data_IF_858608030789
#
_entry.id   IF_858608030789
#
_cell.length_a   1.000
_cell.length_b   1.000
_cell.length_c   1.000
_cell.angle_alpha   90.00
_cell.angle_beta   90.00
_cell.angle_gamma   90.00
#
_symmetry.space_group_name_H-M   'P 1'
#
loop_
_entity.id
_entity.type
_entity.pdbx_description
1 polymer ?
#
# COMPACT_ATOMS: atom_id res chain seq x y z
N UNK A 1 -11.63 -22.22 -4.43
CA UNK A 1 -13.13 -21.34 -4.23
C UNK A 1 -14.10 -22.31 -4.95
N UNK A 2 -15.24 -22.60 -4.70
CA UNK A 2 -15.93 -23.88 -5.18
C UNK A 2 -16.40 -23.68 -6.82
N UNK A 3 -16.62 -22.73 -7.31
CA UNK A 3 -16.80 -22.30 -8.99
C UNK A 3 -15.36 -22.17 -9.44
N UNK A 4 -14.31 -22.10 -9.36
CA UNK A 4 -13.31 -21.96 -9.83
C UNK A 4 -12.14 -23.15 -9.84
N UNK A 5 -12.05 -24.19 -9.00
CA UNK A 5 -11.79 -25.19 -8.74
C UNK A 5 -10.19 -24.61 -7.52
N UNK A 6 -8.85 -25.95 -8.51
CA UNK A 6 -8.00 -24.51 -8.05
C UNK A 6 -7.11 -23.97 -9.09
N UNK A 7 -6.95 -22.92 -9.00
CA UNK A 7 -7.14 -21.43 -10.09
C UNK A 7 -5.61 -22.01 -10.49
N UNK A 8 -5.18 -22.62 -11.92
CA UNK A 8 -4.03 -22.31 -12.51
C UNK A 8 -3.38 -21.35 -12.45
N UNK A 9 -2.42 -21.62 -12.62
CA UNK A 9 -1.06 -20.10 -12.52
C UNK A 9 -1.61 -18.67 -13.54
N UNK A 10 -1.62 -19.15 -14.54
CA UNK A 10 -2.30 -18.54 -15.56
C UNK A 10 -3.90 -17.42 -15.02
N UNK A 11 -4.57 -18.29 -14.39
CA UNK A 11 -5.96 -17.98 -13.32
C UNK A 11 -5.66 -17.01 -12.65
N UNK A 12 -4.90 -17.45 -11.60
CA UNK A 12 -4.19 -16.71 -10.84
C UNK A 12 -3.62 -15.89 -10.96
N UNK A 13 -2.44 -14.93 -11.68
CA UNK A 13 -1.80 -14.37 -12.47
C UNK A 13 -2.59 -13.07 -13.06
N UNK A 14 -4.39 -13.72 -13.77
CA UNK A 14 -5.14 -12.86 -14.41
C UNK A 14 -5.76 -11.82 -13.42
N UNK A 15 -6.04 -12.69 -12.24
CA UNK A 15 -6.68 -12.11 -10.98
C UNK A 15 -5.78 -11.02 -10.39
N UNK A 16 -4.67 -11.43 -9.92
CA UNK A 16 -3.53 -10.54 -9.42
C UNK A 16 -3.71 -9.12 -10.30
N UNK A 17 -3.29 -9.09 -11.45
CA UNK A 17 -3.18 -8.28 -12.57
C UNK A 17 -4.11 -7.30 -13.03
N UNK A 18 -5.56 -8.06 -12.84
CA UNK A 18 -6.55 -7.07 -13.18
C UNK A 18 -7.05 -6.13 -12.06
N UNK A 19 -6.67 -6.45 -10.47
CA UNK A 19 -6.18 -5.59 -9.63
C UNK A 19 -5.44 -4.47 -9.59
N UNK A 20 -4.29 -4.90 -9.99
CA UNK A 20 -3.14 -4.25 -10.38
C UNK A 20 -3.52 -3.22 -11.11
N UNK A 21 -3.68 -3.45 -12.92
CA UNK A 21 -4.81 -2.56 -13.52
C UNK A 21 -5.47 -1.65 -13.23
N UNK A 22 -6.87 -2.29 -12.75
CA UNK A 22 -7.92 -1.23 -11.57
C UNK A 22 -7.04 -0.18 -11.07
N UNK A 23 -5.97 -0.70 -9.81
CA UNK A 23 -5.03 0.56 -9.42
C UNK A 23 -4.34 1.36 -9.99
N UNK A 24 -3.62 1.27 -11.67
CA UNK A 24 -2.81 2.14 -12.03
C UNK A 24 -3.57 2.85 -12.58
N UNK A 25 -5.09 2.30 -13.19
CA UNK A 25 -5.76 3.20 -14.18
C UNK A 25 -6.72 4.30 -13.14
N UNK A 26 -6.86 4.46 -11.59
CA UNK A 26 -7.51 5.02 -10.52
C UNK A 26 -6.13 6.11 -10.19
N UNK A 27 -5.71 5.98 -10.62
CA UNK A 27 -4.23 6.21 -9.76
C UNK A 27 -4.03 7.77 -10.10
N UNK A 28 -4.33 7.72 -11.88
CA UNK A 28 -4.14 9.08 -12.31
C UNK A 28 -5.61 9.65 -12.17
N UNK A 29 -6.64 9.05 -12.24
CA UNK A 29 -7.75 9.83 -11.86
C UNK A 29 -7.82 10.22 -10.60
N UNK A 30 -7.34 9.30 -9.56
CA UNK A 30 -7.11 9.62 -7.74
C UNK A 30 -6.43 11.39 -7.83
N UNK A 31 -5.17 11.62 -8.44
CA UNK A 31 -4.91 12.62 -8.45
C UNK A 31 -5.25 13.86 -9.52
N UNK A 32 -6.22 13.73 -9.63
CA UNK A 32 -7.17 14.75 -10.90
C UNK A 32 -8.12 14.94 -9.99
N UNK A 33 -9.11 13.76 -9.42
CA UNK A 33 -9.96 14.04 -8.51
C UNK A 33 -9.77 14.51 -7.22
N UNK A 34 -8.27 14.36 -6.54
CA UNK A 34 -7.80 15.00 -5.70
C UNK A 34 -7.82 16.45 -5.57
N UNK A 35 -6.96 16.89 -6.63
CA UNK A 35 -6.67 18.18 -7.03
C UNK A 35 -8.09 19.60 -7.42
N UNK A 36 -8.94 18.68 -8.16
CA UNK A 36 -9.79 19.20 -8.63
C UNK A 36 -11.25 19.38 -7.90
N UNK A 37 -11.40 18.18 -6.58
CA UNK A 37 -12.80 18.50 -5.86
C UNK A 37 -12.52 18.26 -4.58
N UNK A 38 -11.32 18.06 -4.30
CA UNK A 38 -10.67 18.22 -2.88
C UNK A 38 -9.98 16.71 -2.37
N UNK A 39 -9.54 16.29 -1.32
CA UNK A 39 -8.83 14.85 -0.91
C UNK A 39 -10.30 14.21 -0.03
N UNK A 40 -11.17 15.04 0.70
CA UNK A 40 -12.29 14.11 1.31
C UNK A 40 -12.89 13.06 0.10
N UNK A 41 -12.99 13.71 -0.99
CA UNK A 41 -14.59 13.48 -1.87
C UNK A 41 -13.32 12.48 -2.55
N UNK A 42 -12.33 12.24 -2.99
CA UNK A 42 -11.32 11.18 -3.64
C UNK A 42 -11.08 9.79 -2.18
N UNK A 43 -11.20 10.10 -1.15
CA UNK A 43 -11.55 9.18 -0.26
C UNK A 43 -12.67 8.62 -0.21
N UNK A 44 -14.02 9.41 -0.37
CA UNK A 44 -15.16 8.70 -0.04
C UNK A 44 -15.62 8.05 -1.33
N UNK A 45 -14.96 8.37 -2.54
CA UNK A 45 -14.96 7.43 -3.26
C UNK A 45 -14.15 6.03 -3.53
N UNK A 46 -12.84 6.33 -2.64
CA UNK A 46 -12.14 5.01 -2.89
C UNK A 46 -12.91 3.83 -1.50
N UNK A 47 -13.54 4.21 -0.76
CA UNK A 47 -14.41 3.57 0.34
C UNK A 47 -15.88 3.22 -0.44
N UNK A 48 -16.60 4.16 -0.77
CA UNK A 48 -17.61 3.36 -1.58
C UNK A 48 -16.69 2.01 -3.39
N UNK A 49 -15.50 2.27 -3.44
CA UNK A 49 -15.34 1.51 -4.43
C UNK A 49 -14.69 0.14 -3.76
N UNK A 50 -14.59 0.07 -2.54
CA UNK A 50 -14.18 -0.78 -2.01
C UNK A 50 -14.98 -1.47 -1.13
N UNK A 51 -16.10 -1.18 -0.60
CA UNK A 51 -17.74 -1.67 0.04
C UNK A 51 -18.42 -2.57 -1.32
N UNK A 52 -18.61 -1.55 -2.53
CA UNK A 52 -19.17 -2.23 -3.54
C UNK A 52 -18.30 -3.09 -4.38
N UNK A 53 -17.20 -3.10 -4.24
CA UNK A 53 -15.90 -4.75 -4.88
C UNK A 53 -15.91 -5.47 -3.77
N UNK A 54 -16.11 -5.05 -2.55
CA UNK A 54 -15.89 -6.56 -1.80
C UNK A 54 -17.19 -7.18 -1.53
N UNK A 55 -18.44 -6.39 -1.59
CA UNK A 55 -19.83 -7.19 -1.98
C UNK A 55 -20.23 -7.78 -3.07
N UNK A 56 -19.46 -7.68 -4.44
CA UNK A 56 -19.60 -7.96 -5.47
C UNK A 56 -18.79 -8.94 -5.77
N UNK A 57 -17.58 -9.49 -4.74
CA UNK A 57 -16.98 -10.89 -4.76
C UNK A 57 -17.03 -11.40 -3.68
N UNK A 58 -17.74 -11.06 -2.71
CA UNK A 58 -18.19 -11.91 -1.46
C UNK A 58 -19.91 -12.90 -2.09
N UNK A 59 -20.61 -12.13 -3.03
CA UNK A 59 -21.91 -12.34 -3.87
C UNK A 59 -21.15 -12.98 -5.05
N UNK A 60 -20.24 -13.23 -5.59
CA UNK A 60 -19.84 -13.41 -6.89
C UNK A 60 -20.22 -15.00 -7.45
N UNK A 61 -20.94 -15.13 -8.09
CA UNK A 61 -21.67 -16.72 -8.88
C UNK A 61 -20.97 -17.11 -9.27
N UNK A 62 -19.84 -16.44 -9.92
CA UNK A 62 -19.04 -16.84 -11.29
C UNK A 62 -17.73 -16.23 -10.97
N UNK A 63 -16.34 -16.59 -12.21
CA UNK A 63 -15.42 -15.99 -11.94
C UNK A 63 -15.42 -14.91 -12.35
N UNK A 64 -15.97 -14.40 -13.44
CA UNK A 64 -15.98 -13.09 -14.60
C UNK A 64 -16.42 -11.92 -13.49
N UNK A 65 -17.52 -12.06 -12.22
CA UNK A 65 -18.12 -11.25 -11.21
C UNK A 65 -16.96 -11.29 -10.52
N UNK A 66 -16.07 -12.16 -10.52
CA UNK A 66 -14.81 -11.91 -9.08
C UNK A 66 -14.06 -11.35 -9.94
N UNK A 67 -13.57 -11.77 -10.90
CA UNK A 67 -12.40 -10.64 -11.96
C UNK A 67 -13.20 -9.41 -11.87
N UNK A 68 -14.22 -9.24 -11.84
CA UNK A 68 -15.03 -7.51 -12.07
C UNK A 68 -14.73 -7.06 -10.94
N UNK A 69 -14.86 -8.32 -9.85
CA UNK A 69 -14.89 -7.24 -8.49
C UNK A 69 -12.99 -6.57 -7.80
N UNK A 70 -12.11 -7.51 -8.30
CA UNK A 70 -10.87 -7.51 -8.39
C UNK A 70 -10.48 -6.10 -8.89
N UNK A 71 -10.80 -5.87 -10.05
CA UNK A 71 -11.08 -4.45 -11.01
C UNK A 71 -11.02 -3.36 -9.95
N UNK A 72 -12.62 -3.45 -9.62
CA UNK A 72 -13.54 -2.30 -8.86
C UNK A 72 -12.43 -1.81 -7.62
N UNK A 73 -11.92 -3.06 -6.51
CA UNK A 73 -10.77 -3.01 -5.60
C UNK A 73 -9.97 -2.62 -5.87
N UNK A 74 -9.57 -2.58 -7.25
CA UNK A 74 -8.27 -2.17 -7.61
C UNK A 74 -8.58 -0.48 -7.83
N UNK A 75 -9.54 -0.04 -8.35
CA UNK A 75 -9.69 1.18 -8.70
C UNK A 75 -10.02 1.69 -7.08
N UNK A 76 -10.74 0.92 -6.23
CA UNK A 76 -10.70 1.61 -4.70
C UNK A 76 -8.62 2.09 -4.07
N UNK A 77 -8.32 0.84 -4.30
CA UNK A 77 -7.14 0.86 -4.19
C UNK A 77 -6.15 2.08 -4.51
N UNK A 78 -6.11 2.05 -5.73
CA UNK A 78 -5.39 4.02 -6.63
C UNK A 78 -5.44 4.79 -5.67
N UNK A 79 -7.04 5.20 -5.18
CA UNK A 79 -7.93 6.61 -4.51
C UNK A 79 -7.31 6.68 -3.03
N UNK A 80 -7.27 5.02 -2.46
CA UNK A 80 -6.68 5.01 -0.98
C UNK A 80 -5.55 5.44 -0.68
N UNK A 81 -4.63 4.45 -1.74
CA UNK A 81 -3.38 4.97 -1.33
C UNK A 81 -2.69 6.47 -1.94
N UNK A 82 -3.41 7.34 -2.17
CA UNK A 82 -3.24 8.56 -3.17
C UNK A 82 -3.69 9.48 -2.25
N UNK A 83 -5.03 9.77 -1.73
CA UNK A 83 -5.84 11.33 -1.41
C UNK A 83 -5.53 10.75 0.27
N UNK A 84 -5.50 10.04 1.25
CA UNK A 84 -5.55 9.86 2.59
C UNK A 84 -4.21 10.14 3.17
N UNK A 85 -3.13 9.19 2.55
CA UNK A 85 -1.62 9.72 3.05
C UNK A 85 -1.92 11.56 2.71
N UNK A 86 -2.09 12.19 1.32
CA UNK A 86 -1.75 13.41 1.10
C UNK A 86 -2.61 14.03 1.92
N UNK A 87 -3.83 13.98 2.59
CA UNK A 87 -4.77 14.48 3.42
C UNK A 87 -3.75 14.46 4.36
N UNK A 88 -3.49 13.85 5.06
CA UNK A 88 -3.25 13.39 6.54
C UNK A 88 -2.03 14.06 6.88
N UNK A 89 -0.90 14.41 5.55
CA UNK A 89 0.18 14.98 6.20
C UNK A 89 0.05 17.10 5.79
N UNK A 90 -0.87 17.14 5.17
CA UNK A 90 -1.60 18.84 4.95
C UNK A 90 -2.52 18.99 6.14
N UNK A 91 -3.09 18.22 6.59
CA UNK A 91 -3.78 18.59 8.43
C UNK A 91 -2.78 18.04 9.77
N UNK A 92 -1.62 17.53 9.76
CA UNK A 92 -0.80 17.13 10.32
C UNK A 92 0.24 18.66 11.04
N UNK A 93 0.11 18.68 12.37
CA UNK A 93 1.04 19.51 12.81
C UNK A 93 2.08 19.32 12.49
N UNK A 94 2.67 20.74 12.13
CA UNK A 94 4.30 20.34 10.95
C UNK A 94 5.07 19.33 12.15
N UNK A 95 5.49 19.72 13.16
CA UNK A 95 6.77 18.44 13.94
C UNK A 95 6.19 17.45 13.67
N UNK A 96 4.71 16.76 13.54
CA UNK A 96 4.16 15.62 13.73
C UNK A 96 3.98 14.50 12.26
N UNK A 97 4.09 15.66 11.25
CA UNK A 97 4.12 14.79 9.75
C UNK A 97 4.64 13.67 9.36
N UNK A 98 5.71 13.58 9.96
CA UNK A 98 7.06 12.23 9.40
C UNK A 98 6.21 11.23 10.12
N UNK A 99 5.90 11.39 11.52
CA UNK A 99 5.43 10.07 12.53
C UNK A 99 4.52 9.65 11.83
N UNK A 100 3.03 10.63 11.43
CA UNK A 100 2.00 10.99 10.83
C UNK A 100 1.82 9.30 10.05
N UNK A 101 2.98 9.68 8.58
CA UNK A 101 3.18 9.04 7.28
C UNK A 101 3.65 7.54 7.79
N UNK A 102 4.36 7.78 8.88
CA UNK A 102 5.21 6.39 9.22
C UNK A 102 4.29 5.41 9.64
N UNK A 103 2.95 5.95 10.79
CA UNK A 103 1.67 5.77 11.01
C UNK A 103 1.15 4.83 10.13
N UNK A 104 0.83 6.09 8.97
CA UNK A 104 -0.56 5.29 7.89
C UNK A 104 0.41 3.84 6.84
N UNK A 105 1.54 3.84 7.03
CA UNK A 105 2.15 2.89 6.00
C UNK A 105 2.54 1.78 7.41
N UNK A 106 2.16 1.90 8.66
CA UNK A 106 2.51 1.01 9.73
C UNK A 106 1.13 -0.10 9.57
N UNK A 107 -0.49 0.97 9.29
CA UNK A 107 -1.58 0.94 9.11
C UNK A 107 -1.93 -0.60 7.92
N UNK A 108 -0.83 -0.41 7.06
CA UNK A 108 -1.31 -1.32 6.22
C UNK A 108 -0.75 -2.58 6.59
N UNK A 109 0.33 -2.94 7.21
CA UNK A 109 0.64 -3.60 7.56
C UNK A 109 -0.17 -4.34 8.79
N UNK A 110 -0.82 -3.99 9.33
CA UNK A 110 -1.73 -3.96 10.65
C UNK A 110 -2.86 -5.22 9.66
N UNK A 111 -3.20 -3.83 9.21
CA UNK A 111 -4.35 -4.47 7.69
C UNK A 111 -4.23 -6.21 7.14
N UNK A 112 -2.94 -6.31 7.12
CA UNK A 112 -2.58 -7.53 6.49
C UNK A 112 -2.28 -8.38 7.16
N UNK A 113 -1.91 -8.21 8.78
CA UNK A 113 -1.95 -9.28 10.29
C UNK A 113 -3.28 -9.49 10.34
N UNK A 114 -4.49 -8.64 10.17
CA UNK A 114 -5.89 -9.37 10.50
C UNK A 114 -6.16 -10.23 9.20
N UNK A 115 -6.15 -9.78 8.07
CA UNK A 115 -6.36 -10.43 7.12
C UNK A 115 -5.91 -11.88 6.52
N UNK A 116 -4.76 -11.86 7.38
CA UNK A 116 -4.37 -13.20 7.31
C UNK A 116 -4.46 -14.21 8.44
N UNK A 117 -5.17 -13.83 9.87
CA UNK A 117 -5.66 -14.40 10.47
C UNK A 117 -6.52 -14.85 10.68
N UNK A 118 -7.59 -13.83 9.61
CA UNK A 118 -8.97 -14.12 9.68
C UNK A 118 -9.04 -15.29 8.44
N UNK A 119 -8.27 -15.45 7.80
CA UNK A 119 -8.09 -16.69 6.51
C UNK A 119 -7.50 -17.59 6.76
N UNK A 120 -6.75 -17.75 8.17
CA UNK A 120 -6.31 -19.37 8.59
C UNK A 120 -7.51 -19.08 9.50
N UNK A 121 -8.64 -18.38 10.31
CA UNK A 121 -9.66 -18.90 11.09
C UNK A 121 -10.58 -19.83 10.49
N UNK A 122 -10.82 -18.98 9.12
CA UNK A 122 -11.74 -19.50 8.29
C UNK A 122 -11.42 -20.83 7.39
N UNK A 123 -10.26 -20.92 6.84
CA UNK A 123 -10.14 -22.40 6.67
C UNK A 123 -11.44 -23.40 6.90
N UNK A 124 -10.98 -23.23 8.08
CA UNK A 124 -12.46 -24.74 8.24
C UNK A 124 -13.75 -24.78 8.51
N UNK A 125 -14.27 -23.56 7.86
CA UNK A 125 -15.27 -24.10 7.34
C UNK A 125 -15.35 -24.61 5.70
N UNK A 126 -16.44 -25.75 6.08
CA UNK A 126 -16.96 -26.85 4.89
C UNK A 126 -17.65 -25.72 3.99
N UNK A 127 -17.95 -24.83 3.77
CA UNK A 127 -19.04 -24.01 3.06
C UNK A 127 -18.44 -22.98 2.05
N UNK A 128 -18.62 -22.41 0.97
CA UNK A 128 -18.05 -21.27 0.65
C UNK A 128 -18.04 -19.95 1.45
N UNK A 129 -18.35 -20.04 2.60
CA UNK A 129 -18.40 -18.68 3.55
C UNK A 129 -16.65 -18.98 4.23
N UNK A 130 -15.64 -20.45 3.87
CA UNK A 130 -14.31 -19.99 4.04
C UNK A 130 -14.00 -18.69 2.93
N UNK A 131 -13.84 -18.77 2.15
CA UNK A 131 -13.40 -17.51 1.31
C UNK A 131 -14.37 -15.80 0.88
N UNK A 132 -16.09 -16.27 1.42
CA UNK A 132 -16.66 -15.37 1.22
C UNK A 132 -16.41 -14.39 2.73
N UNK A 133 -16.41 -14.99 3.27
CA UNK A 133 -16.36 -14.29 4.86
C UNK A 133 -14.74 -13.23 4.64
N UNK A 134 -13.72 -13.40 4.65
CA UNK A 134 -12.48 -12.87 4.45
C UNK A 134 -12.52 -12.04 3.37
N UNK A 135 -13.56 -11.86 2.14
CA UNK A 135 -13.50 -11.10 0.81
C UNK A 135 -14.68 -10.13 1.76
N UNK A 136 -15.68 -10.49 2.21
CA UNK A 136 -16.37 -9.54 2.96
C UNK A 136 -15.58 -8.53 4.05
N UNK A 137 -14.95 -9.00 5.02
CA UNK A 137 -13.86 -8.12 6.13
C UNK A 137 -13.36 -7.23 5.50
N UNK A 138 -13.01 -7.12 3.90
CA UNK A 138 -12.24 -6.03 3.44
C UNK A 138 -12.94 -4.63 3.55
N UNK A 139 -14.03 -4.72 4.18
CA UNK A 139 -15.23 -3.23 4.34
C UNK A 139 -14.63 -3.32 5.61
N UNK A 140 -13.94 -3.85 6.70
CA UNK A 140 -14.31 -3.69 7.93
C UNK A 140 -13.44 -2.13 7.98
N UNK A 141 -12.96 -2.39 7.76
CA UNK A 141 -11.55 -1.41 8.33
C UNK A 141 -12.02 -0.10 7.45
N UNK A 142 -12.81 -0.01 6.43
CA UNK A 142 -13.63 1.24 5.66
C UNK A 142 -14.48 1.72 6.80
N UNK A 143 -15.36 0.66 6.86
CA UNK A 143 -16.41 0.93 7.83
C UNK A 143 -16.13 1.53 9.42
N UNK A 144 -15.30 1.11 9.67
CA UNK A 144 -14.99 1.71 11.07
C UNK A 144 -14.09 3.00 10.78
N UNK A 145 -13.86 2.81 9.96
CA UNK A 145 -12.75 4.68 9.10
C UNK A 145 -14.12 5.72 9.06
N UNK A 146 -15.08 5.26 9.21
CA UNK A 146 -16.41 6.30 8.69
C UNK A 146 -16.11 7.73 9.83
N UNK A 147 -16.47 6.86 10.93
CA UNK A 147 -17.24 7.77 11.57
C UNK A 147 -15.67 9.18 11.96
N UNK A 148 -14.58 8.51 12.15
CA UNK A 148 -13.57 9.00 12.33
C UNK A 148 -13.21 10.07 11.27
N UNK A 149 -13.54 9.31 9.49
CA UNK A 149 -13.72 10.14 8.54
C UNK A 149 -14.98 11.50 8.68
N UNK A 150 -15.80 11.28 9.09
CA UNK A 150 -17.04 12.50 8.77
C UNK A 150 -16.31 13.50 9.55
N UNK A 151 -15.76 13.37 10.66
CA UNK A 151 -15.01 14.22 11.77
C UNK A 151 -14.31 15.40 10.80
N UNK A 152 -13.07 14.68 10.07
CA UNK A 152 -12.27 15.15 9.60
C UNK A 152 -12.49 15.96 8.89
N UNK A 153 -11.74 17.40 8.29
CA UNK A 153 -12.04 18.24 7.87
C UNK A 153 -11.54 18.21 6.02
N UNK A 154 -11.75 19.36 5.69
CA UNK A 154 -10.72 19.48 4.14
C UNK A 154 -9.53 19.69 4.30
N UNK A 155 -8.48 19.58 3.17
CA UNK A 155 -7.07 19.73 3.54
C UNK A 155 -6.97 21.60 3.24
N UNK A 156 -6.42 22.41 4.34
CA UNK A 156 -6.23 23.45 3.93
C UNK A 156 -5.52 24.21 3.08
N UNK A 157 -4.43 23.38 2.28
CA UNK A 157 -4.11 23.89 1.73
C UNK A 157 -4.72 23.54 -0.14
N UNK A 158 -5.59 22.37 -0.03
CA UNK A 158 -6.75 22.64 -1.07
C UNK A 158 -7.75 23.97 -0.88
N UNK A 159 -8.23 24.01 0.36
CA UNK A 159 -9.12 25.37 0.27
C UNK A 159 -8.11 26.52 0.03
N UNK A 160 -6.80 26.78 0.47
CA UNK A 160 -6.21 28.10 0.11
C UNK A 160 -6.09 28.12 -1.98
N UNK A 161 -6.14 26.91 -2.72
CA UNK A 161 -5.80 26.58 -4.17
C UNK A 161 -7.17 27.10 -4.42
N UNK A 162 -8.22 26.83 -3.63
CA UNK A 162 -9.34 27.38 -4.43
C UNK A 162 -10.02 28.57 -3.95
N UNK A 163 -9.19 29.85 -3.31
CA UNK A 163 -9.33 31.13 -2.76
C UNK A 163 -10.35 31.10 -1.57
N UNK A 164 -10.50 29.75 -0.96
CA UNK A 164 -11.19 29.78 0.55
C UNK A 164 -10.77 29.94 1.60
N UNK A 165 -9.71 30.84 1.82
CA UNK A 165 -8.39 30.81 2.95
C UNK A 165 -9.27 31.08 4.42
N UNK A 166 -10.20 31.88 4.39
CA UNK A 166 -11.23 32.11 5.92
C UNK A 166 -11.42 30.51 6.46
N UNK A 167 -11.86 29.88 5.57
CA UNK A 167 -12.18 28.15 6.06
C UNK A 167 -10.83 27.53 5.77
N UNK A 168 -10.04 27.94 5.15
CA UNK A 168 -8.17 27.38 6.13
C UNK A 168 -7.91 27.79 6.80
N UNK A 169 -7.91 29.22 7.45
CA UNK A 169 -7.92 29.50 8.78
C UNK A 169 -8.68 28.78 9.84
N UNK A 170 -9.89 28.33 9.34
CA UNK A 170 -10.66 28.45 10.67
C UNK A 170 -10.25 26.63 10.77
N UNK A 171 -9.87 25.48 10.00
CA UNK A 171 -9.54 24.12 10.25
C UNK A 171 -8.20 24.51 10.65
N UNK A 172 -6.85 25.39 10.59
CA UNK A 172 -5.70 25.25 10.95
C UNK A 172 -6.05 25.77 12.09
N UNK A 173 -6.57 26.50 13.06
CA UNK A 173 -6.86 27.15 14.22
C UNK A 173 -7.27 26.02 15.08
N UNK A 174 -8.29 25.02 14.13
CA UNK A 174 -8.92 24.07 15.14
C UNK A 174 -7.98 23.13 15.84
N UNK A 175 -7.46 23.09 14.65
CA UNK A 175 -6.23 21.75 14.61
C UNK A 175 -4.70 21.59 15.23
N UNK A 176 -4.30 23.51 15.00
CA UNK A 176 -3.09 23.54 15.23
C UNK A 176 -2.66 24.77 16.95
N UNK A 177 -3.52 25.63 16.81
CA UNK A 177 -3.91 26.66 17.75
C UNK A 177 -5.15 26.51 18.28
N UNK A 178 -6.24 25.12 19.07
CA UNK A 178 -7.68 25.10 20.19
C UNK A 178 -8.21 25.89 19.64
N UNK A 179 -8.90 26.58 18.29
CA UNK A 179 -9.69 27.70 17.96
C UNK A 179 -9.02 28.86 18.03
N UNK A 180 -7.85 29.49 18.23
CA UNK A 180 -7.54 30.61 18.07
C UNK A 180 -7.03 31.14 16.71
N UNK A 181 -7.99 31.89 15.93
CA UNK A 181 -8.01 32.17 14.60
C UNK A 181 -6.82 33.38 14.10
N UNK A 182 -6.26 33.51 15.42
CA UNK A 182 -5.43 35.06 15.69
C UNK A 182 -3.77 34.43 15.85
N UNK A 183 -3.87 32.94 16.26
CA UNK A 183 -2.26 32.35 16.25
C UNK A 183 -1.45 32.83 15.43
N UNK A 184 -0.34 33.29 15.70
CA UNK A 184 0.93 33.33 15.00
C UNK A 184 0.89 31.99 13.76
N UNK A 185 1.58 31.71 14.87
CA UNK A 185 1.22 29.86 13.51
C UNK A 185 0.27 29.46 12.53
N UNK A 186 -0.79 30.21 12.65
CA UNK A 186 -2.04 29.82 12.01
C UNK A 186 -1.58 30.55 10.57
N UNK A 187 -1.18 31.89 11.09
CA UNK A 187 -0.84 33.24 10.20
C UNK A 187 0.10 32.67 9.30
N UNK A 188 1.10 32.29 9.90
CA UNK A 188 2.53 32.19 9.07
C UNK A 188 2.26 30.61 8.56
N UNK A 189 1.61 29.38 8.05
CA UNK A 189 0.90 28.30 8.00
C UNK A 189 0.34 28.45 6.87
N UNK A 190 -0.25 29.64 6.98
CA UNK A 190 -1.18 30.40 5.52
C UNK A 190 -0.43 31.06 4.75
N UNK A 191 0.40 31.92 5.23
CA UNK A 191 1.53 32.88 4.47
C UNK A 191 2.17 31.45 3.52
N UNK A 192 2.73 30.53 4.27
CA UNK A 192 4.33 29.78 3.40
C UNK A 192 3.25 28.60 2.73
N UNK A 193 1.95 28.19 3.16
CA UNK A 193 1.28 27.72 2.50
C UNK A 193 0.48 28.41 0.54
N UNK A 194 0.22 29.52 0.81
CA UNK A 194 0.48 30.62 -0.48
C UNK A 194 0.88 30.94 -1.20
N UNK A 195 2.67 30.91 -0.12
CA UNK A 195 3.78 31.11 -0.94
C UNK A 195 4.02 29.87 -1.58
N UNK A 196 4.02 28.61 -1.28
CA UNK A 196 4.44 27.57 -2.19
C UNK A 196 3.50 27.52 -2.71
N UNK A 197 1.89 27.42 -3.52
CA UNK A 197 1.03 27.41 -4.27
C UNK A 197 1.41 28.74 -5.18
N UNK A 198 1.69 29.70 -5.00
CA UNK A 198 2.34 30.73 -5.98
C UNK A 198 3.54 30.41 -6.72
N UNK A 199 4.74 29.80 -5.67
CA UNK A 199 5.50 29.42 -6.63
C UNK A 199 5.29 27.98 -7.42
N UNK A 200 4.34 27.47 -7.20
CA UNK A 200 4.14 25.89 -8.24
C UNK A 200 3.30 26.55 -9.25
N UNK A 201 2.55 27.48 -9.15
CA UNK A 201 1.76 28.17 -10.18
C UNK A 201 2.57 28.61 -11.25
N UNK A 202 3.47 29.37 -10.52
CA UNK A 202 5.14 29.76 -11.84
C UNK A 202 5.54 29.03 -12.14
N UNK A 203 6.32 28.39 -11.52
CA UNK A 203 6.77 27.06 -12.02
C UNK A 203 6.08 26.09 -12.79
N UNK A 204 4.95 26.01 -13.06
CA UNK A 204 3.83 25.27 -13.32
C UNK A 204 3.89 25.91 -14.88
N UNK A 205 3.43 27.27 -14.75
CA UNK A 205 3.82 28.16 -16.27
C UNK A 205 4.69 28.42 -17.17
N UNK A 206 5.84 27.87 -16.17
CA UNK A 206 7.56 27.99 -16.95
C UNK A 206 7.78 26.56 -17.61
N UNK A 207 7.11 25.65 -16.58
CA UNK A 207 8.22 24.01 -16.65
C UNK A 207 6.91 23.11 -17.90
N UNK A 208 7.55 22.12 -18.66
CA UNK A 208 6.85 21.31 -18.99
C UNK A 208 7.56 19.53 -19.28
N UNK A 209 6.25 18.91 -18.98
CA UNK A 209 6.56 17.39 -19.27
C UNK A 209 7.95 17.10 -19.70
N UNK A 210 8.30 17.78 -20.91
CA UNK A 210 9.18 17.44 -21.89
C UNK A 210 10.67 18.10 -20.72
N UNK A 211 10.92 18.91 -19.90
CA UNK A 211 11.81 19.22 -19.37
C UNK A 211 12.17 18.41 -18.56
N UNK A 212 11.79 17.41 -18.46
CA UNK A 212 11.94 16.26 -17.25
C UNK A 212 13.51 15.46 -17.97
N UNK A 213 13.16 15.44 -19.55
CA UNK A 213 14.20 14.89 -20.29
C UNK A 213 15.06 16.05 -20.86
N UNK A 214 15.18 17.49 -20.72
CA UNK A 214 15.67 18.11 -21.49
C UNK A 214 17.70 18.05 -20.43
N UNK A 215 17.38 18.14 -19.25
CA UNK A 215 18.41 18.29 -18.53
C UNK A 215 19.16 16.90 -18.34
N UNK A 216 20.42 17.06 -17.70
CA UNK A 216 20.92 15.88 -17.91
C UNK A 216 20.67 15.06 -16.05
N UNK A 217 20.80 16.77 -15.03
CA UNK A 217 20.46 15.98 -13.68
C UNK A 217 18.70 15.71 -13.43
N UNK A 218 17.52 16.64 -14.55
CA UNK A 218 16.40 15.93 -14.57
C UNK A 218 15.91 14.54 -15.18
N UNK A 219 17.02 13.94 -16.44
CA UNK A 219 17.07 12.89 -16.54
C UNK A 219 17.83 11.56 -15.28
N UNK A 220 18.78 12.22 -14.59
CA UNK A 220 19.28 11.12 -13.87
C UNK A 220 18.08 10.95 -13.17
N UNK A 221 17.15 12.53 -12.10
CA UNK A 221 16.19 12.03 -11.33
C UNK A 221 15.10 11.45 -12.55
N UNK A 222 14.65 11.15 -13.00
CA UNK A 222 13.92 10.84 -14.03
C UNK A 222 14.28 8.89 -13.82
N UNK A 223 15.62 8.89 -14.39
CA UNK A 223 15.57 7.49 -14.51
C UNK A 223 16.10 6.67 -12.82
N UNK A 224 15.95 7.83 -11.43
CA UNK A 224 16.29 7.00 -10.79
C UNK A 224 14.81 6.47 -9.79
N UNK A 225 13.85 7.40 -10.09
CA UNK A 225 12.54 7.35 -9.50
C UNK A 225 12.09 5.86 -10.61
N UNK A 226 12.43 5.92 -12.21
CA UNK A 226 11.91 4.78 -12.93
C UNK A 226 12.11 3.41 -12.10
N UNK A 227 13.71 3.54 -12.15
CA UNK A 227 14.56 2.29 -11.69
C UNK A 227 13.46 1.74 -10.34
N UNK A 228 13.78 2.96 -9.30
CA UNK A 228 13.26 2.42 -8.73
C UNK A 228 11.78 1.83 -8.42
N UNK A 229 10.74 2.43 -8.91
CA UNK A 229 9.61 1.99 -8.89
C UNK A 229 9.64 0.47 -9.54
N UNK A 230 10.71 0.33 -10.68
CA UNK A 230 10.39 -1.08 -11.69
C UNK A 230 10.86 -2.23 -10.19
N UNK A 231 12.23 -1.75 -9.88
CA UNK A 231 13.07 -2.61 -9.54
C UNK A 231 12.49 -3.10 -7.77
N UNK A 232 11.88 -2.35 -7.57
CA UNK A 232 10.92 -2.59 -6.26
C UNK A 232 10.29 -3.90 -6.39
N UNK A 233 9.02 -3.89 -7.51
CA UNK A 233 8.38 -4.80 -7.68
C UNK A 233 9.48 -6.30 -8.08
N UNK A 234 10.52 -5.52 -9.24
CA UNK A 234 11.02 -7.14 -9.18
C UNK A 234 11.76 -7.68 -8.55
N UNK A 235 12.39 -6.85 -7.39
CA UNK A 235 13.27 -7.59 -6.68
C UNK A 235 12.77 -9.15 -5.86
N UNK A 236 11.59 -9.81 -6.62
CA UNK A 236 11.07 -10.60 -6.16
C UNK A 236 9.61 -10.74 -5.02
N UNK A 237 9.54 -9.51 -4.75
CA UNK A 237 8.40 -9.66 -4.08
C UNK A 237 6.96 -10.26 -4.32
N UNK A 238 6.30 -9.80 -5.31
CA UNK A 238 5.52 -10.15 -6.24
C UNK A 238 5.09 -11.96 -6.43
N UNK A 239 6.69 -12.63 -6.30
CA UNK A 239 6.51 -13.69 -6.41
C UNK A 239 6.48 -13.99 -5.07
N UNK A 240 6.67 -13.78 -4.22
CA UNK A 240 6.28 -15.02 -2.55
C UNK A 240 5.27 -13.90 -2.48
N UNK A 241 4.98 -12.63 -2.43
CA UNK A 241 3.68 -12.32 -1.66
C UNK A 241 2.76 -12.98 -2.55
N UNK A 242 2.30 -13.40 -3.95
CA UNK A 242 1.38 -13.64 -4.64
C UNK A 242 0.95 -14.92 -4.73
N UNK A 243 2.04 -15.67 -4.64
CA UNK A 243 2.52 -17.57 -5.30
C UNK A 243 2.97 -17.66 -4.00
N UNK A 244 2.81 -17.40 -2.70
CA UNK A 244 3.75 -17.66 -1.65
C UNK A 244 3.18 -19.63 -1.74
N UNK A 245 2.04 -19.54 -1.42
CA UNK A 245 1.24 -21.23 -1.49
C UNK A 245 2.05 -21.72 -2.51
N UNK A 246 2.03 -21.80 -3.69
CA UNK A 246 2.56 -22.34 -5.03
C UNK A 246 4.25 -22.61 -4.44
N UNK A 247 4.93 -21.34 -4.04
CA UNK A 247 6.31 -21.44 -3.64
C UNK A 247 6.45 -22.72 -2.23
N UNK A 248 5.54 -22.36 -1.31
CA UNK A 248 5.63 -23.52 -0.78
C UNK A 248 5.39 -24.94 -0.98
N UNK A 249 4.54 -24.97 -1.62
CA UNK A 249 4.08 -26.36 -2.64
C UNK A 249 5.66 -27.30 -2.92
N UNK A 250 6.10 -26.22 -4.04
CA UNK A 250 7.17 -26.23 -4.64
C UNK A 250 8.64 -26.80 -3.72
N UNK A 251 8.21 -26.83 -2.09
CA UNK A 251 9.45 -26.79 -1.43
C UNK A 251 8.89 -28.10 0.15
N UNK A 252 7.82 -28.94 -0.95
CA UNK A 252 6.55 -30.16 -0.18
C UNK A 252 6.37 -29.53 1.11
N UNK A 253 5.55 -27.99 1.46
CA UNK A 253 4.84 -28.03 2.29
C UNK A 253 3.32 -27.72 1.76
N UNK A 254 2.80 -28.94 1.69
CA UNK A 254 1.57 -29.10 0.88
C UNK A 254 0.31 -28.96 1.83
N UNK A 255 0.20 -28.68 2.93
CA UNK A 255 -0.70 -28.78 4.14
C UNK A 255 -1.21 -26.95 4.24
N UNK A 256 -2.48 -27.14 3.25
CA UNK A 256 -3.00 -25.40 3.23
C UNK A 256 -3.31 -25.10 5.10
N UNK A 257 -2.93 -25.82 5.86
CA UNK A 257 -2.68 -25.40 7.26
C UNK A 257 -1.28 -24.59 7.61
N UNK A 258 -0.43 -25.31 6.90
CA UNK A 258 0.95 -24.67 7.57
C UNK A 258 1.13 -23.72 6.67
N UNK A 259 0.76 -23.47 5.29
CA UNK A 259 0.69 -22.46 4.43
C UNK A 259 -0.23 -21.09 4.80
N UNK A 260 -1.08 -21.48 5.24
CA UNK A 260 -1.52 -20.36 5.90
C UNK A 260 -1.07 -19.75 7.56
N UNK A 261 -0.91 -20.31 8.11
CA UNK A 261 -0.05 -20.59 9.30
C UNK A 261 1.65 -19.56 9.10
N UNK A 262 1.84 -19.93 7.94
CA UNK A 262 3.61 -19.61 7.47
C UNK A 262 2.81 -18.42 6.92
N UNK A 263 2.24 -18.17 6.16
CA UNK A 263 1.42 -16.54 5.94
C UNK A 263 0.94 -15.43 7.08
N UNK A 264 0.60 -16.11 7.80
CA UNK A 264 -0.19 -15.22 9.34
C UNK A 264 0.96 -14.84 9.98
N UNK A 265 2.29 -16.06 10.26
CA UNK A 265 3.16 -15.66 10.96
C UNK A 265 4.59 -14.73 10.20
N UNK A 266 4.49 -14.33 8.43
CA UNK A 266 4.81 -13.51 7.80
C UNK A 266 4.54 -12.61 7.94
N UNK A 267 3.21 -12.29 8.06
CA UNK A 267 2.64 -10.60 8.59
C UNK A 267 2.68 -10.53 9.31
N UNK A 268 2.64 -10.82 10.59
CA UNK A 268 3.43 -10.41 12.03
C UNK A 268 4.99 -9.90 11.76
N UNK A 269 5.74 -10.40 11.15
CA UNK A 269 7.11 -10.38 10.89
C UNK A 269 7.49 -9.01 9.99
N UNK A 270 6.30 -8.94 8.90
CA UNK A 270 6.74 -7.79 8.28
C UNK A 270 6.03 -6.74 8.77
N UNK A 271 4.93 -7.05 9.90
CA UNK A 271 4.51 -5.63 10.95
C UNK A 271 5.85 -5.00 11.66
N UNK A 272 6.51 -5.83 12.22
CA UNK A 272 7.84 -5.88 12.90
C UNK A 272 8.96 -5.07 13.03
N UNK A 273 9.25 -5.88 10.77
CA UNK A 273 10.59 -5.12 10.08
C UNK A 273 10.11 -3.92 9.94
N UNK A 274 8.79 -3.61 9.27
CA UNK A 274 8.46 -2.13 8.72
C UNK A 274 8.38 -1.38 9.79
N UNK A 275 7.98 -1.50 10.79
CA UNK A 275 8.07 -0.51 12.27
C UNK A 275 9.68 -0.36 12.21
N UNK A 276 10.15 -1.19 12.64
CA UNK A 276 11.16 -1.16 12.89
C UNK A 276 12.29 -0.10 11.60
N UNK A 277 11.91 -0.31 10.09
CA UNK A 277 12.41 0.52 9.15
C UNK A 277 12.16 1.92 9.39
N UNK A 278 10.92 1.63 9.50
CA UNK A 278 10.09 3.19 9.63
C UNK A 278 11.06 4.76 11.09
N UNK A 279 11.40 3.35 11.59
CA UNK A 279 12.20 4.31 12.83
C UNK A 279 13.74 4.84 12.35
N UNK A 280 14.09 3.41 11.72
CA UNK A 280 15.53 3.46 11.36
C UNK A 280 15.86 4.82 10.10
N UNK A 281 14.65 4.93 9.14
CA UNK A 281 14.93 6.02 8.22
C UNK A 281 15.44 7.44 8.70
N UNK A 282 15.07 8.03 9.57
CA UNK A 282 15.17 8.64 10.30
C UNK A 282 16.77 8.76 10.69
N UNK A 283 16.73 8.11 11.56
CA UNK A 283 18.76 7.53 12.54
C UNK A 283 19.68 7.30 11.11
N UNK A 284 19.21 6.40 10.46
CA UNK A 284 20.52 5.61 9.39
C UNK A 284 20.96 6.25 8.27
N UNK A 285 19.61 7.14 7.38
CA UNK A 285 19.42 7.21 6.51
C UNK A 285 19.27 6.66 5.36
N UNK A 286 18.70 7.35 4.04
CA UNK A 286 18.00 6.47 3.28
C UNK A 286 18.86 5.86 2.43
N UNK A 287 20.05 6.15 1.99
CA UNK A 287 20.68 5.36 1.27
C UNK A 287 21.46 4.23 1.80
N UNK A 288 21.57 4.24 2.94
CA UNK A 288 22.21 3.27 3.68
C UNK A 288 20.84 1.63 3.46
N UNK A 289 20.01 2.07 4.17
CA UNK A 289 18.78 1.51 4.07
C UNK A 289 18.58 0.67 3.09
N UNK A 290 18.48 1.54 1.74
CA UNK A 290 17.93 0.57 0.62
C UNK A 290 19.48 -0.27 -0.35
N UNK A 291 20.40 0.26 -0.02
CA UNK A 291 21.78 -0.75 0.19
C UNK A 291 21.72 -2.18 0.95
N UNK A 292 21.56 -1.68 2.32
CA UNK A 292 21.81 -3.26 2.97
C UNK A 292 20.15 -4.26 2.83
N UNK A 293 19.14 -3.56 2.04
CA UNK A 293 18.07 -3.85 1.97
C UNK A 293 18.22 -4.57 0.79
N UNK A 294 18.57 -4.26 0.22
CA UNK A 294 18.88 -4.95 -1.79
C UNK A 294 19.80 -5.82 -1.85
N UNK A 295 21.01 -5.78 -0.72
CA UNK A 295 22.24 -6.95 -0.46
C UNK A 295 21.50 -8.16 0.62
N UNK A 296 20.93 -7.89 1.19
CA UNK A 296 20.25 -9.45 2.24
C UNK A 296 18.86 -9.82 1.19
N UNK A 297 18.31 -8.84 0.79
CA UNK A 297 17.08 -9.45 -0.26
C UNK A 297 17.70 -10.78 -1.55
N UNK A 298 19.20 -9.63 -1.98
CA UNK A 298 19.81 -10.77 -2.93
C UNK A 298 20.23 -12.11 -2.24
N UNK A 299 20.83 -11.81 -1.03
CA UNK A 299 21.77 -13.13 -0.65
C UNK A 299 20.36 -14.24 -0.73
N UNK A 300 19.46 -13.60 0.38
CA UNK A 300 18.32 -14.36 0.55
C UNK A 300 17.89 -15.16 -0.79
N UNK A 301 17.55 -14.14 -1.62
CA UNK A 301 16.90 -14.87 -2.94
C UNK A 301 17.81 -15.96 -3.87
N UNK A 302 19.38 -15.99 -3.50
CA UNK A 302 20.07 -16.79 -3.85
C UNK A 302 20.10 -17.92 -3.29
N UNK A 303 20.01 -17.81 -2.32
CA UNK A 303 19.70 -19.15 -0.96
C UNK A 303 18.57 -19.56 -1.03
N UNK A 304 17.67 -19.09 -1.50
CA UNK A 304 16.54 -19.77 -1.74
C UNK A 304 16.18 -20.46 -2.76
N UNK A 305 16.19 -19.77 -3.87
CA UNK A 305 17.46 -20.50 -5.39
C UNK A 305 17.67 -21.66 -5.48
N UNK A 306 18.83 -21.64 -4.73
CA UNK A 306 19.44 -23.54 -4.37
C UNK A 306 19.23 -23.86 -3.34
N UNK A 307 18.42 -23.75 -2.90
CA UNK A 307 17.73 -24.85 -1.62
C UNK A 307 16.55 -25.27 -2.43
N UNK A 308 16.28 -24.41 -3.66
CA UNK A 308 14.15 -25.13 -3.86
C UNK A 308 15.12 -25.77 -5.11
N UNK A 309 16.30 -25.39 -5.86
CA UNK A 309 16.67 -26.38 -6.78
C UNK A 309 17.29 -27.58 -6.09
N UNK A 310 17.54 -27.61 -5.13
CA UNK A 310 18.18 -28.74 -4.31
C UNK A 310 17.14 -29.68 -3.78
N UNK A 311 16.37 -29.19 -3.65
CA UNK A 311 15.16 -30.42 -3.05
C UNK A 311 14.36 -30.43 -3.93
N UNK A 312 14.03 -29.59 -5.31
CA UNK A 312 13.52 -30.32 -6.57
C UNK A 312 14.30 -31.53 -7.13
N UNK A 313 15.63 -31.63 -6.34
CA UNK A 313 16.84 -32.65 -7.45
C UNK A 313 16.71 -33.89 -6.50
N UNK A 314 16.76 -33.57 -5.00
CA UNK A 314 16.68 -34.74 -3.94
C UNK A 314 15.48 -35.25 -3.53
N UNK A 315 14.60 -34.28 -3.17
CA UNK A 315 13.06 -34.86 -2.46
C UNK A 315 13.19 -34.46 -1.14
N UNK A 316 14.40 -33.63 -0.59
CA UNK A 316 14.98 -34.11 1.23
C UNK A 316 13.84 -32.96 1.87
N UNK A 317 13.07 -33.57 2.83
CA UNK A 317 12.07 -32.16 3.38
C UNK A 317 12.88 -31.45 4.08
N UNK A 318 14.46 -31.88 5.18
CA UNK A 318 15.19 -31.04 5.73
C UNK A 318 15.39 -29.58 4.75
N UNK A 319 15.97 -30.17 3.39
CA UNK A 319 16.02 -28.76 2.25
C UNK A 319 14.49 -28.17 1.76
N UNK A 320 13.66 -28.70 1.92
CA UNK A 320 12.36 -27.91 1.53
C UNK A 320 12.07 -27.07 2.91
N UNK A 321 12.21 -27.50 3.88
CA UNK A 321 12.07 -26.56 5.13
C UNK A 321 12.72 -25.42 5.17
N UNK A 322 14.29 -25.35 4.76
CA UNK A 322 14.82 -24.94 4.85
C UNK A 322 15.25 -23.47 4.19
N UNK A 323 13.92 -23.40 3.16
CA UNK A 323 13.83 -22.20 2.61
C UNK A 323 12.97 -21.35 3.39
N UNK A 324 12.38 -22.06 4.62
CA UNK A 324 10.87 -20.92 4.76
C UNK A 324 11.82 -19.89 5.86
N UNK A 325 12.92 -19.79 6.46
CA UNK A 325 13.90 -19.01 7.23
C UNK A 325 14.54 -17.87 6.28
N UNK A 326 14.73 -18.52 5.03
CA UNK A 326 15.05 -17.37 4.31
C UNK A 326 14.21 -16.40 3.64
N UNK A 327 12.84 -17.07 3.52
CA UNK A 327 11.52 -16.34 3.04
C UNK A 327 11.58 -14.94 4.12
N UNK A 328 11.41 -15.47 5.10
CA UNK A 328 11.42 -14.67 6.09
C UNK A 328 12.62 -13.94 6.53
N UNK A 329 13.79 -13.79 6.06
CA UNK A 329 14.70 -12.68 6.03
C UNK A 329 14.87 -11.95 5.07
N UNK A 330 14.34 -12.71 3.70
CA UNK A 330 13.95 -11.80 2.65
C UNK A 330 12.96 -10.61 2.90
N UNK A 331 12.11 -10.66 3.39
CA UNK A 331 11.01 -9.92 3.78
C UNK A 331 11.26 -8.65 4.67
N UNK A 332 12.20 -9.57 5.57
CA UNK A 332 12.71 -8.55 6.73
C UNK A 332 13.60 -7.67 5.66
N UNK A 333 14.66 -7.88 4.80
CA UNK A 333 15.51 -6.94 3.86
C UNK A 333 14.17 -6.16 3.50
N UNK A 334 13.29 -6.63 2.50
CA UNK A 334 12.41 -5.71 1.81
C UNK A 334 11.87 -4.60 2.71
N UNK A 335 11.73 -4.70 3.66
CA UNK A 335 10.54 -4.31 4.68
C UNK A 335 10.70 -3.10 5.37
N UNK A 336 12.30 -3.07 5.56
CA UNK A 336 13.02 -2.04 6.15
C UNK A 336 13.35 -0.77 4.72
N UNK A 337 13.17 -0.97 3.85
CA UNK A 337 13.73 -0.23 3.18
C UNK A 337 12.67 0.09 2.06
N UNK A 338 12.08 -0.63 1.47
CA UNK A 338 10.70 -0.49 0.34
C UNK A 338 9.69 -1.08 0.72
#
# INVERSE_FOLDING_TARGET
>A
MGFMGQPSGTWLGLINAVYSLGALVSTIFAAWCSNSFGRKLCVWLGIAFVLAGSILGAAAPNDTVFIVSRAVIGVSSGMVSNAPPLLLNEIAYPAHRSISSCLFMIGYYFGAVISSWVTFATRTYASSWSWRLPTLLQMLCPLVAIPGFLLTPESPRWLIGQNRVEEARKVLADLHASGDLTAPLVTQEIHEIQEAISAEKESAASSSYSDMIKTPGNRHRLLITVTLGIFSQWSGNGVVSYYLAMVLDTVGVTATKDQLLISGCLQIWNLIFGTIGAVLVERAGRRPLFLTSAGVMLVSYIIITGLSGSFASTGSAPTGTAVIPFIFIYFAGYDIAL
#
